data_IF_358934781598
#
_entry.id   IF_358934781598
#
_cell.length_a   1.000
_cell.length_b   1.000
_cell.length_c   1.000
_cell.angle_alpha   90.00
_cell.angle_beta   90.00
_cell.angle_gamma   90.00
#
_symmetry.space_group_name_H-M   'P 1'
#
loop_
_entity.id
_entity.type
_entity.pdbx_description
1 polymer ?
#
# COMPACT_ATOMS: atom_id res chain seq x y z
N UNK A 1 13.09 5.63 -20.10
CA UNK A 1 12.79 6.41 -19.36
C UNK A 1 14.15 7.96 -19.62
N UNK A 2 13.42 8.93 -19.67
CA UNK A 2 13.87 10.43 -20.29
C UNK A 2 14.76 10.86 -19.27
N UNK A 3 15.49 11.36 -19.66
CA UNK A 3 16.32 11.86 -18.22
C UNK A 3 16.43 13.04 -17.77
N UNK A 4 16.33 12.61 -16.78
CA UNK A 4 16.00 13.86 -15.49
C UNK A 4 16.58 15.06 -15.47
N UNK A 5 18.04 14.60 -15.90
CA UNK A 5 19.26 15.56 -15.87
C UNK A 5 18.68 16.97 -16.75
N UNK A 6 17.85 16.82 -17.61
CA UNK A 6 17.52 18.04 -18.72
C UNK A 6 16.55 18.55 -18.14
N UNK A 7 15.38 18.24 -16.79
CA UNK A 7 15.10 19.54 -16.46
C UNK A 7 16.09 20.36 -15.34
N UNK A 8 16.99 21.83 -15.86
CA UNK A 8 17.43 22.56 -15.78
C UNK A 8 16.72 23.15 -14.47
N UNK A 9 16.01 22.66 -13.80
CA UNK A 9 15.82 23.02 -12.49
C UNK A 9 15.84 22.18 -11.78
N UNK A 10 16.90 22.52 -10.61
CA UNK A 10 17.49 21.32 -8.93
C UNK A 10 15.67 21.20 -8.66
N UNK A 11 15.91 19.72 -8.62
CA UNK A 11 15.19 18.45 -8.13
C UNK A 11 15.07 19.10 -6.28
N UNK A 12 14.43 19.58 -5.76
CA UNK A 12 14.68 19.85 -4.19
C UNK A 12 13.92 18.75 -3.34
N UNK A 13 12.98 17.61 -3.71
CA UNK A 13 12.07 16.99 -3.09
C UNK A 13 11.72 15.84 -4.11
N UNK A 14 11.35 14.77 -3.89
CA UNK A 14 10.85 13.28 -4.25
C UNK A 14 9.56 12.86 -3.14
N UNK A 15 8.03 13.02 -3.75
CA UNK A 15 7.57 11.89 -3.76
C UNK A 15 6.98 10.66 -3.67
N UNK A 16 7.67 9.64 -2.77
CA UNK A 16 7.75 8.32 -3.05
C UNK A 16 5.86 7.96 -2.80
N UNK A 17 5.51 7.39 -3.53
CA UNK A 17 3.92 6.71 -2.81
C UNK A 17 4.35 5.00 -2.89
N UNK A 18 2.84 4.62 -2.08
CA UNK A 18 2.79 3.31 -1.47
C UNK A 18 5.07 2.76 -1.31
N UNK A 19 5.27 3.56 -0.52
CA UNK A 19 6.44 3.17 -0.14
C UNK A 19 6.61 2.03 0.69
N UNK A 20 6.09 1.25 1.10
CA UNK A 20 5.95 0.50 1.83
C UNK A 20 6.45 -0.87 0.96
N UNK A 21 6.47 -0.56 -0.18
CA UNK A 21 6.83 -1.62 -1.44
C UNK A 21 8.73 -1.59 -1.32
N UNK A 22 9.47 -1.03 -0.65
CA UNK A 22 10.61 -1.09 -0.69
C UNK A 22 10.90 -2.17 0.41
N UNK A 23 10.08 -2.17 1.50
CA UNK A 23 10.11 -3.34 2.64
C UNK A 23 9.95 -4.77 2.39
N UNK A 24 10.80 -5.77 2.49
CA UNK A 24 10.70 -7.34 2.52
C UNK A 24 9.82 -7.38 3.46
N UNK A 25 9.15 -6.76 4.91
CA UNK A 25 8.10 -6.89 5.91
C UNK A 25 6.56 -6.40 5.30
N UNK A 26 6.86 -5.95 3.75
CA UNK A 26 5.49 -6.27 3.50
C UNK A 26 4.78 -7.01 2.21
N UNK A 27 3.84 -7.24 2.31
CA UNK A 27 3.22 -8.15 1.47
C UNK A 27 3.00 -7.66 -0.12
N UNK A 28 3.86 -6.43 -0.57
CA UNK A 28 4.00 -5.90 -1.70
C UNK A 28 5.03 -5.35 -2.11
N UNK A 29 6.16 -6.47 -1.36
CA UNK A 29 7.30 -6.07 -1.46
C UNK A 29 7.39 -6.11 -3.19
N UNK A 30 8.79 -5.05 -3.72
CA UNK A 30 8.81 -4.83 -5.12
C UNK A 30 10.46 -3.89 -5.12
N UNK A 31 11.29 -5.15 -5.43
CA UNK A 31 12.48 -4.79 -5.86
C UNK A 31 12.93 -3.61 -6.18
N UNK A 32 12.27 -3.31 -7.45
CA UNK A 32 12.15 -2.01 -7.84
C UNK A 32 11.95 -0.51 -7.41
N UNK A 33 11.96 -0.58 -6.10
CA UNK A 33 12.13 0.55 -4.91
C UNK A 33 13.06 0.26 -4.26
N UNK A 34 14.38 -0.30 -4.17
CA UNK A 34 15.44 -0.31 -3.79
C UNK A 34 16.04 0.37 -4.69
N UNK A 35 16.27 0.13 -6.02
CA UNK A 35 16.89 0.61 -6.95
C UNK A 35 16.45 2.60 -6.56
N UNK A 36 15.33 2.56 -6.75
CA UNK A 36 14.69 4.09 -6.68
C UNK A 36 15.24 4.74 -5.69
N UNK A 37 16.23 4.66 -4.72
CA UNK A 37 16.14 5.35 -3.50
C UNK A 37 18.16 5.49 -4.09
N UNK A 38 19.00 4.61 -4.38
CA UNK A 38 20.20 4.83 -5.31
C UNK A 38 20.01 5.84 -6.58
N UNK A 39 18.74 5.52 -7.22
CA UNK A 39 18.74 6.61 -8.73
C UNK A 39 18.32 8.04 -7.94
N UNK A 40 17.46 7.97 -7.04
CA UNK A 40 17.46 10.14 -6.15
C UNK A 40 18.56 9.96 -6.41
N UNK A 41 19.59 9.41 -5.50
CA UNK A 41 20.58 9.80 -5.16
C UNK A 41 21.89 10.14 -6.19
N UNK A 42 21.98 9.34 -7.05
CA UNK A 42 22.92 9.41 -8.11
C UNK A 42 22.25 10.34 -9.38
N UNK A 43 21.00 10.93 -9.53
CA UNK A 43 20.12 11.67 -10.64
C UNK A 43 19.98 12.64 -9.91
N UNK A 44 19.29 12.74 -8.77
CA UNK A 44 19.28 14.04 -7.87
C UNK A 44 20.23 15.08 -7.14
N UNK A 45 20.96 14.34 -6.53
CA UNK A 45 22.10 14.78 -5.55
C UNK A 45 21.42 14.09 -4.39
N UNK A 46 22.39 14.06 -3.08
CA UNK A 46 22.21 13.86 -2.10
C UNK A 46 21.31 15.03 -0.82
N UNK A 47 20.97 16.11 -1.28
CA UNK A 47 20.29 17.66 -0.67
C UNK A 47 19.17 17.20 -1.05
N UNK A 48 18.63 16.00 -2.00
CA UNK A 48 17.31 15.75 -2.59
C UNK A 48 16.37 15.26 -1.36
N UNK A 49 15.56 16.05 -0.73
CA UNK A 49 14.38 15.16 0.36
C UNK A 49 13.29 13.85 -0.27
N UNK A 50 13.11 12.96 0.28
CA UNK A 50 11.99 11.98 0.34
C UNK A 50 11.37 12.41 1.16
N UNK A 51 9.96 11.90 0.65
CA UNK A 51 8.87 12.26 1.25
C UNK A 51 8.12 10.73 0.64
N UNK A 52 8.10 9.96 1.91
CA UNK A 52 7.45 8.44 1.58
C UNK A 52 5.74 8.78 2.11
N UNK A 53 4.94 7.77 0.82
CA UNK A 53 3.34 7.84 1.42
C UNK A 53 2.60 6.40 1.41
N UNK A 54 2.30 6.10 2.64
CA UNK A 54 2.17 4.66 2.33
C UNK A 54 0.39 4.80 3.14
N UNK A 55 -0.70 4.16 2.73
CA UNK A 55 -1.81 3.69 3.50
C UNK A 55 -1.61 2.74 5.17
N UNK A 56 -0.47 1.47 4.44
CA UNK A 56 0.03 0.34 5.26
C UNK A 56 1.34 0.02 5.54
N UNK A 57 1.51 0.24 6.78
CA UNK A 57 2.86 -0.07 7.02
C UNK A 57 3.26 -0.08 8.21
N UNK A 58 3.60 -1.65 8.69
CA UNK A 58 4.01 -1.92 9.94
C UNK A 58 5.51 -1.53 10.51
N UNK A 59 5.30 -1.37 12.06
CA UNK A 59 6.35 -0.59 12.78
C UNK A 59 7.75 -1.18 12.14
N UNK A 60 7.73 -2.61 11.91
CA UNK A 60 8.86 -3.01 11.05
C UNK A 60 9.43 -2.17 10.15
N UNK A 61 8.29 -2.73 9.05
CA UNK A 61 8.27 -2.05 7.55
C UNK A 61 8.61 -0.42 7.79
N UNK A 62 8.39 0.18 8.93
CA UNK A 62 8.49 1.90 9.16
C UNK A 62 9.80 1.93 9.30
N UNK A 63 10.59 0.86 10.14
CA UNK A 63 12.17 1.21 10.24
C UNK A 63 12.85 0.94 9.30
N UNK A 64 12.42 -0.74 8.14
CA UNK A 64 13.16 -0.83 6.98
C UNK A 64 12.94 0.63 6.14
N UNK A 65 11.95 1.02 6.04
CA UNK A 65 11.56 1.97 4.93
C UNK A 65 12.95 3.20 4.92
N UNK A 66 12.74 3.70 6.62
CA UNK A 66 13.78 4.70 7.01
C UNK A 66 15.23 4.22 6.99
N UNK A 67 15.45 3.11 6.94
CA UNK A 67 16.94 2.77 6.72
C UNK A 67 17.16 3.00 5.56
N UNK A 68 16.19 2.08 4.36
CA UNK A 68 16.40 2.27 3.04
C UNK A 68 16.46 3.76 2.50
N UNK A 69 15.46 5.17 3.01
CA UNK A 69 15.90 5.67 2.35
C UNK A 69 16.85 7.33 3.34
N UNK A 70 16.89 6.59 4.10
CA UNK A 70 18.10 7.95 4.98
C UNK A 70 17.01 8.71 5.99
N UNK A 71 15.78 8.30 6.01
CA UNK A 71 14.79 9.06 7.28
C UNK A 71 15.14 8.61 8.23
N UNK A 72 15.47 9.86 9.06
CA UNK A 72 15.55 9.56 11.21
C UNK A 72 13.97 8.96 11.40
N UNK A 73 13.98 7.78 12.01
CA UNK A 73 13.02 6.90 12.59
C UNK A 73 13.42 7.07 14.20
N UNK A 74 12.58 7.31 14.89
CA UNK A 74 11.09 7.83 14.63
C UNK A 74 10.45 9.11 14.50
N UNK A 75 11.52 9.93 14.44
CA UNK A 75 11.30 11.22 14.70
C UNK A 75 10.75 12.30 13.26
N UNK A 76 10.87 11.39 12.22
CA UNK A 76 10.41 11.92 10.84
C UNK A 76 9.24 11.00 10.24
N UNK A 77 8.82 10.31 11.06
CA UNK A 77 7.24 10.09 11.17
C UNK A 77 5.82 10.43 11.45
N UNK A 78 5.17 11.08 10.22
CA UNK A 78 3.56 11.14 10.69
C UNK A 78 3.04 9.73 10.62
N UNK A 79 2.61 9.50 11.61
CA UNK A 79 1.40 8.17 11.63
C UNK A 79 -0.15 8.88 11.91
N UNK A 80 -1.43 8.93 11.09
CA UNK A 80 -2.50 8.59 11.30
C UNK A 80 -2.82 7.50 12.21
N UNK A 81 -3.55 8.16 13.78
CA UNK A 81 -3.61 6.91 14.31
C UNK A 81 -5.00 6.16 14.65
N UNK A 82 -5.68 6.55 14.12
CA UNK A 82 -6.90 6.44 14.01
C UNK A 82 -7.51 5.28 12.28
N UNK A 83 -7.20 4.30 12.22
CA UNK A 83 -7.59 3.11 11.31
C UNK A 83 -8.60 2.35 11.35
N UNK A 84 -9.34 2.56 12.27
CA UNK A 84 -10.91 2.23 12.93
C UNK A 84 -12.25 2.63 12.10
N UNK A 85 -12.25 2.27 11.32
CA UNK A 85 -13.79 2.47 10.31
C UNK A 85 -14.52 2.18 10.78
N UNK A 86 -15.60 3.03 11.73
CA UNK A 86 -16.92 2.80 12.14
C UNK A 86 -17.67 2.45 11.40
N UNK A 87 -18.03 2.86 9.97
CA UNK A 87 -18.68 2.75 9.34
C UNK A 87 -18.57 1.41 8.46
N UNK A 88 -17.78 0.80 8.59
CA UNK A 88 -17.34 -1.00 8.08
C UNK A 88 -17.66 -1.89 9.24
N UNK A 89 -18.47 -2.88 8.66
CA UNK A 89 -18.91 -4.28 9.50
C UNK A 89 -18.10 -5.18 8.97
N UNK A 90 -17.10 -5.91 9.75
CA UNK A 90 -16.25 -7.24 9.44
C UNK A 90 -17.32 -8.60 9.89
N UNK A 91 -17.00 -9.28 9.03
CA UNK A 91 -17.85 -10.34 9.42
C UNK A 91 -16.68 -12.06 8.60
N UNK A 92 -16.57 -12.96 9.41
CA UNK A 92 -15.76 -13.57 8.37
C UNK A 92 -16.67 -15.35 8.95
N UNK A 93 -17.15 -15.95 7.70
CA UNK A 93 -17.71 -17.06 8.03
C UNK A 93 -16.81 -18.50 7.48
N UNK A 94 -16.71 -19.52 7.80
CA UNK A 94 -16.11 -20.71 7.44
C UNK A 94 -17.04 -21.92 6.99
N UNK A 95 -17.16 -22.16 5.88
CA UNK A 95 -18.12 -22.82 4.87
C UNK A 95 -17.41 -23.95 4.26
N UNK A 96 -17.52 -25.08 3.82
CA UNK A 96 -17.29 -26.17 2.85
C UNK A 96 -17.66 -25.55 1.36
N UNK A 97 -18.71 -25.60 1.30
CA UNK A 97 -19.84 -25.20 0.73
C UNK A 97 -19.72 -23.43 0.03
N UNK A 98 -18.71 -22.78 0.04
CA UNK A 98 -18.76 -21.84 -0.51
C UNK A 98 -19.42 -20.91 -1.39
N UNK A 99 -19.43 -21.28 -2.87
CA UNK A 99 -20.45 -21.26 -3.31
C UNK A 99 -22.27 -21.18 -2.63
N UNK A 100 -22.36 -22.06 -1.96
CA UNK A 100 -23.57 -22.28 -1.75
C UNK A 100 -23.99 -20.80 -0.29
N UNK A 101 -22.67 -20.95 0.18
CA UNK A 101 -22.88 -19.69 1.40
C UNK A 101 -22.75 -18.95 0.97
N UNK A 102 -22.34 -18.14 -0.20
CA UNK A 102 -22.26 -16.91 -0.65
C UNK A 102 -23.94 -16.35 -1.58
N UNK A 103 -24.33 -17.99 -1.65
CA UNK A 103 -25.65 -17.61 -2.20
C UNK A 103 -26.79 -17.38 -1.54
N UNK A 104 -27.22 -17.93 -0.17
CA UNK A 104 -27.31 -18.16 1.22
C UNK A 104 -27.44 -16.52 1.67
N UNK A 105 -26.21 -16.03 1.95
CA UNK A 105 -25.69 -14.65 2.23
C UNK A 105 -26.57 -13.41 1.28
N UNK A 106 -26.41 -13.89 0.17
CA UNK A 106 -27.15 -12.83 -0.68
C UNK A 106 -28.22 -12.87 -0.82
N UNK A 107 -28.99 -13.88 -0.41
CA UNK A 107 -30.76 -13.93 -0.25
C UNK A 107 -31.67 -13.40 0.88
N UNK A 108 -30.09 -13.30 1.84
CA UNK A 108 -30.24 -13.02 3.40
C UNK A 108 -31.08 -11.46 3.37
N UNK A 109 -31.94 -10.73 4.46
CA UNK A 109 -32.37 -9.80 4.74
C UNK A 109 -31.45 -8.84 4.95
N UNK A 110 -30.32 -8.68 5.06
CA UNK A 110 -29.04 -8.11 5.03
C UNK A 110 -29.15 -7.44 3.86
N UNK A 111 -28.50 -8.18 3.03
CA UNK A 111 -27.98 -8.28 1.38
C UNK A 111 -29.43 -7.98 0.76
N UNK A 112 -30.18 -8.51 0.36
CA UNK A 112 -31.61 -8.24 -0.46
C UNK A 112 -31.39 -7.16 -1.07
N UNK A 113 -31.67 -6.18 -0.24
CA UNK A 113 -32.18 -4.52 0.03
C UNK A 113 -30.73 -3.85 -0.97
N UNK A 114 -29.90 -4.10 -1.33
CA UNK A 114 -28.33 -3.31 -1.27
C UNK A 114 -28.43 -3.51 -2.94
N UNK A 115 -27.76 -2.19 -3.39
CA UNK A 115 -28.13 -1.74 -4.88
C UNK A 115 -26.46 -1.72 -5.37
N UNK A 116 -25.74 -2.40 -4.62
CA UNK A 116 -24.05 -2.37 -4.95
C UNK A 116 -23.70 -3.35 -4.36
N UNK A 117 -23.31 -4.69 -4.94
CA UNK A 117 -22.47 -5.72 -4.48
C UNK A 117 -21.21 -5.82 -5.17
N UNK A 118 -20.12 -5.92 -4.10
CA UNK A 118 -18.46 -6.18 -4.70
C UNK A 118 -18.24 -7.61 -4.10
N UNK A 119 -17.84 -8.54 -5.52
CA UNK A 119 -17.51 -9.79 -4.72
C UNK A 119 -15.83 -9.82 -4.98
N UNK A 120 -15.09 -10.76 -4.25
CA UNK A 120 -13.71 -10.85 -4.62
C UNK A 120 -13.36 -12.33 -5.07
N UNK A 121 -12.76 -12.66 -5.96
CA UNK A 121 -12.47 -14.19 -5.72
C UNK A 121 -11.33 -14.78 -6.44
N UNK A 122 -10.62 -15.54 -5.23
CA UNK A 122 -8.84 -15.82 -5.95
C UNK A 122 -8.48 -16.04 -6.96
N UNK A 123 -9.42 -16.70 -7.59
CA UNK A 123 -9.09 -17.16 -9.38
C UNK A 123 -9.93 -16.59 -9.98
N UNK A 124 -9.72 -16.79 -11.12
CA UNK A 124 -10.55 -15.96 -12.21
C UNK A 124 -11.34 -17.02 -13.13
N UNK A 125 -11.52 -18.36 -12.82
CA UNK A 125 -12.41 -19.00 -12.88
C UNK A 125 -13.38 -19.53 -11.76
N UNK A 126 -13.43 -18.96 -10.75
CA UNK A 126 -14.44 -18.81 -10.01
C UNK A 126 -14.98 -17.43 -10.14
N UNK A 127 -15.03 -16.55 -10.71
CA UNK A 127 -15.93 -15.55 -11.01
C UNK A 127 -16.32 -15.40 -12.17
N UNK A 128 -16.48 -16.03 -13.23
CA UNK A 128 -17.50 -16.43 -14.34
C UNK A 128 -18.25 -17.63 -13.26
#
# INVERSE_FOLDING_TARGET
MEDLSKFGRKISMVCVDEIHCSSEWSHNFRPAYLVLHEMIKEKLGEETRVIGLTATATAAAQEEICNIFDIKYPDHIVTQTDLSRLNLQLSITRDQEKTRALLNLLRSSSFKYLTSILIFATQRRTAD
#
